data_IF_517020169178
#
_entry.id   IF_517020169178
#
_cell.length_a   1.000
_cell.length_b   1.000
_cell.length_c   1.000
_cell.angle_alpha   90.00
_cell.angle_beta   90.00
_cell.angle_gamma   90.00
#
_symmetry.space_group_name_H-M   'P 1'
#
loop_
_entity.id
_entity.type
_entity.pdbx_description
1 polymer ?
#
# COMPACT_ATOMS: atom_id res chain seq x y z
N UNK A 1 28.38 -10.77 -43.71
CA UNK A 1 28.16 -10.07 -42.19
C UNK A 1 26.50 -10.34 -41.67
N UNK A 2 26.33 -10.83 -40.67
CA UNK A 2 25.52 -12.09 -40.84
C UNK A 2 24.53 -11.13 -39.05
N UNK A 3 23.99 -10.49 -39.76
CA UNK A 3 22.62 -9.74 -38.68
C UNK A 3 21.47 -10.98 -37.49
N UNK A 4 22.66 -11.44 -36.56
CA UNK A 4 22.20 -12.29 -35.49
C UNK A 4 21.03 -11.36 -34.78
N UNK A 5 19.73 -11.24 -34.63
CA UNK A 5 18.35 -10.25 -34.11
C UNK A 5 18.75 -10.55 -32.63
N UNK A 6 18.89 -9.54 -32.18
CA UNK A 6 18.46 -9.34 -30.25
C UNK A 6 17.63 -10.66 -29.75
N UNK A 7 16.78 -10.56 -30.85
CA UNK A 7 15.33 -12.19 -30.00
C UNK A 7 16.11 -13.09 -30.13
N UNK A 8 17.14 -13.35 -30.51
CA UNK A 8 17.72 -14.78 -29.85
C UNK A 8 18.51 -15.01 -29.15
N UNK A 9 18.74 -13.92 -28.45
CA UNK A 9 20.07 -13.51 -27.11
C UNK A 9 18.82 -13.59 -26.02
N UNK A 10 17.36 -13.20 -26.17
CA UNK A 10 16.83 -13.26 -24.77
C UNK A 10 16.07 -14.83 -24.49
N UNK A 11 15.97 -15.72 -25.78
CA UNK A 11 15.63 -16.67 -25.40
C UNK A 11 16.51 -17.78 -24.60
N UNK A 12 17.46 -17.73 -25.16
CA UNK A 12 18.67 -18.50 -24.28
C UNK A 12 19.28 -18.17 -23.30
N UNK A 13 18.61 -16.96 -22.46
CA UNK A 13 18.74 -16.86 -21.28
C UNK A 13 18.15 -17.49 -19.81
N UNK A 14 16.77 -18.12 -20.46
CA UNK A 14 15.61 -17.93 -19.81
C UNK A 14 15.65 -19.75 -19.18
N UNK A 15 16.70 -20.50 -20.42
CA UNK A 15 16.65 -22.19 -20.23
C UNK A 15 17.85 -22.15 -18.98
N UNK A 16 18.67 -21.42 -18.51
CA UNK A 16 19.93 -21.69 -17.48
C UNK A 16 19.48 -21.40 -15.75
N UNK A 17 18.16 -21.73 -15.75
CA UNK A 17 18.03 -21.08 -14.69
C UNK A 17 17.43 -22.72 -13.61
N UNK A 18 18.50 -22.94 -12.56
CA UNK A 18 18.95 -24.21 -12.01
C UNK A 18 17.65 -24.77 -11.23
N UNK A 19 17.36 -25.84 -11.12
CA UNK A 19 15.77 -26.64 -10.62
C UNK A 19 16.06 -26.92 -9.16
N UNK A 20 15.90 -25.27 -8.11
CA UNK A 20 15.83 -25.79 -6.67
C UNK A 20 15.10 -26.97 -6.17
N UNK A 21 16.01 -27.81 -5.49
CA UNK A 21 15.57 -28.70 -4.93
C UNK A 21 15.07 -28.28 -3.88
N UNK A 22 13.94 -28.10 -2.70
CA UNK A 22 13.27 -28.21 -2.09
C UNK A 22 13.63 -29.12 -1.09
N UNK A 23 14.00 -28.53 0.50
CA UNK A 23 14.46 -29.46 1.07
C UNK A 23 12.87 -30.58 1.95
N UNK A 24 13.30 -31.84 2.14
CA UNK A 24 12.24 -32.41 2.38
C UNK A 24 11.39 -32.25 3.39
N UNK A 25 10.31 -32.39 3.58
CA UNK A 25 8.88 -32.06 4.40
C UNK A 25 9.79 -32.98 6.10
N UNK A 26 9.59 -32.14 6.94
CA UNK A 26 9.54 -32.66 8.67
C UNK A 26 8.21 -33.47 8.91
N UNK A 27 8.09 -34.63 9.10
CA UNK A 27 7.00 -35.57 9.99
C UNK A 27 6.56 -34.58 10.78
N UNK A 28 5.13 -34.19 10.51
CA UNK A 28 4.17 -33.61 11.59
C UNK A 28 3.72 -34.41 12.18
N UNK A 29 3.86 -34.86 14.08
CA UNK A 29 2.94 -35.15 15.01
C UNK A 29 2.23 -34.09 15.15
N UNK A 30 0.68 -35.02 15.46
CA UNK A 30 -0.35 -34.17 15.15
C UNK A 30 -0.44 -33.56 17.33
N UNK A 31 0.34 -32.47 17.07
CA UNK A 31 0.48 -31.39 18.68
C UNK A 31 -0.68 -30.55 18.05
N UNK A 32 -1.87 -30.84 18.88
CA UNK A 32 -3.19 -29.95 19.29
C UNK A 32 -3.15 -29.27 20.28
N UNK A 33 -2.64 -27.92 19.84
CA UNK A 33 -2.41 -26.88 21.68
C UNK A 33 -1.90 -25.44 20.89
N UNK A 34 -1.94 -25.00 19.65
CA UNK A 34 -1.28 -23.76 19.44
C UNK A 34 -2.16 -22.56 19.10
N UNK A 35 -3.64 -22.43 19.06
CA UNK A 35 -4.46 -21.09 19.17
C UNK A 35 -4.98 -20.21 20.40
N UNK A 36 -4.35 -21.11 21.54
CA UNK A 36 -4.84 -20.22 22.78
C UNK A 36 -3.89 -19.35 23.20
N UNK A 37 -4.39 -17.91 22.64
CA UNK A 37 -3.90 -16.60 23.29
C UNK A 37 -3.61 -15.94 22.01
N UNK A 38 -4.58 -14.78 21.67
CA UNK A 38 -4.21 -14.11 20.47
C UNK A 38 -3.64 -12.53 21.32
N UNK A 39 -2.13 -12.88 21.93
CA UNK A 39 -1.46 -12.16 22.53
C UNK A 39 -1.03 -11.34 21.20
N UNK A 40 -1.66 -9.94 21.33
CA UNK A 40 -0.74 -9.06 20.52
C UNK A 40 0.52 -8.66 20.71
N UNK A 41 0.81 -9.54 19.47
CA UNK A 41 2.58 -9.30 19.49
C UNK A 41 2.94 -8.06 19.24
N UNK A 42 3.23 -7.68 20.31
CA UNK A 42 4.16 -6.56 20.41
C UNK A 42 5.39 -6.22 19.55
N UNK A 43 5.10 -5.79 17.68
CA UNK A 43 5.64 -6.00 16.86
C UNK A 43 7.14 -4.92 17.75
N UNK A 44 8.68 -5.53 17.27
CA UNK A 44 9.19 -4.90 17.87
C UNK A 44 9.75 -3.32 17.45
N UNK A 45 9.63 -2.15 17.84
CA UNK A 45 9.45 -1.08 17.73
C UNK A 45 10.50 -0.26 16.27
N UNK A 46 11.44 -1.15 16.68
CA UNK A 46 12.63 -1.15 15.02
C UNK A 46 11.46 -0.97 13.78
N UNK A 47 11.08 -2.28 14.00
CA UNK A 47 10.44 -3.10 12.47
C UNK A 47 9.20 -1.95 12.08
N UNK A 48 8.49 -1.68 13.06
CA UNK A 48 7.03 -0.44 12.68
C UNK A 48 7.76 0.88 12.29
N UNK A 49 9.25 1.25 12.67
CA UNK A 49 9.63 2.40 12.48
C UNK A 49 10.23 2.35 11.29
N UNK A 50 10.75 0.93 10.43
CA UNK A 50 11.19 0.78 9.26
C UNK A 50 9.95 0.43 8.09
N UNK A 51 9.24 0.09 8.21
CA UNK A 51 7.95 0.11 7.80
C UNK A 51 7.50 1.72 7.23
N UNK A 52 7.30 1.74 8.72
CA UNK A 52 6.68 4.01 8.32
C UNK A 52 8.05 4.63 7.49
N UNK A 53 8.89 4.18 7.77
CA UNK A 53 10.39 4.99 7.14
C UNK A 53 10.36 4.50 5.43
N UNK A 54 10.02 3.29 5.38
CA UNK A 54 9.93 2.83 3.76
C UNK A 54 8.48 3.16 3.22
N UNK A 55 7.45 2.98 3.94
CA UNK A 55 6.10 4.06 2.95
C UNK A 55 6.67 5.56 2.82
N UNK A 56 7.13 6.04 3.60
CA UNK A 56 7.50 7.47 3.19
C UNK A 56 8.66 7.72 2.24
N UNK A 57 9.50 6.85 1.98
CA UNK A 57 10.32 6.71 1.42
C UNK A 57 9.90 6.65 0.01
N UNK A 58 8.61 5.48 -0.46
CA UNK A 58 8.34 5.57 -1.67
C UNK A 58 7.35 6.98 -2.07
N UNK A 59 6.82 7.29 -1.14
CA UNK A 59 5.79 8.88 -1.45
C UNK A 59 7.02 9.80 -1.47
N UNK A 60 7.70 10.09 -1.22
CA UNK A 60 8.83 10.92 -1.00
C UNK A 60 9.78 10.85 -2.77
N UNK A 61 10.00 9.66 -2.90
CA UNK A 61 10.59 9.19 -4.30
C UNK A 61 9.31 9.35 -5.46
N UNK A 62 8.33 9.15 -5.36
CA UNK A 62 7.15 9.33 -6.05
C UNK A 62 7.22 10.62 -6.27
N UNK A 63 6.64 11.63 -5.07
CA UNK A 63 7.06 13.32 -5.57
C UNK A 63 7.96 13.68 -5.91
N UNK A 64 9.09 13.38 -6.01
CA UNK A 64 10.37 13.94 -6.77
C UNK A 64 10.07 15.00 -7.68
N UNK A 65 9.31 15.08 -8.56
CA UNK A 65 9.35 15.46 -9.91
C UNK A 65 8.22 16.06 -9.87
N UNK A 66 7.96 17.28 -10.00
CA UNK A 66 6.96 18.41 -9.60
C UNK A 66 7.09 18.73 -11.14
N UNK A 67 5.53 18.62 -11.85
CA UNK A 67 4.94 19.26 -13.20
C UNK A 67 3.41 18.84 -12.92
N UNK A 68 2.87 18.28 -12.15
CA UNK A 68 1.15 18.24 -12.41
C UNK A 68 0.80 17.37 -11.14
N UNK A 69 -0.71 17.71 -10.63
CA UNK A 69 -1.14 17.30 -9.22
C UNK A 69 -0.75 15.69 -9.80
N UNK A 70 -0.41 15.11 -8.65
CA UNK A 70 -0.64 13.54 -8.79
C UNK A 70 -1.65 12.95 -8.79
N UNK A 71 -2.03 11.69 -9.90
CA UNK A 71 -3.11 11.02 -10.22
C UNK A 71 -3.51 9.88 -8.96
N UNK A 72 -4.45 10.10 -7.93
CA UNK A 72 -5.08 8.95 -7.51
C UNK A 72 -6.08 8.08 -7.10
N UNK A 73 -5.97 6.77 -7.03
CA UNK A 73 -6.87 6.15 -6.74
C UNK A 73 -7.39 5.84 -5.41
N UNK A 74 -8.61 5.99 -4.71
CA UNK A 74 -8.80 5.38 -3.66
C UNK A 74 -8.95 4.63 -3.58
N UNK A 75 -8.23 3.20 -2.39
CA UNK A 75 -9.30 1.83 -2.09
C UNK A 75 -9.23 1.65 -0.95
N UNK A 76 -10.13 0.82 -0.73
CA UNK A 76 -10.75 0.08 0.13
C UNK A 76 -11.34 -1.66 0.27
N UNK A 77 -11.26 -2.06 1.06
CA UNK A 77 -12.00 -3.60 1.25
C UNK A 77 -12.84 -3.78 2.43
N UNK A 78 -14.61 -4.07 1.96
CA UNK A 78 -15.42 -4.16 2.62
C UNK A 78 -15.72 -5.56 2.71
N UNK A 79 -16.26 -6.21 4.18
CA UNK A 79 -17.38 -7.46 4.00
C UNK A 79 -18.38 -7.25 3.27
N UNK A 80 -19.27 -7.80 3.00
CA UNK A 80 -20.42 -7.77 2.02
C UNK A 80 -21.34 -7.30 2.56
N UNK A 81 -21.13 -6.88 3.84
CA UNK A 81 -22.24 -6.11 4.27
C UNK A 81 -21.82 -4.63 4.99
N UNK A 82 -20.77 -4.15 4.72
CA UNK A 82 -20.38 -2.89 5.14
C UNK A 82 -20.22 -1.90 4.44
N UNK A 83 -20.47 -0.48 4.41
CA UNK A 83 -20.68 0.44 3.55
C UNK A 83 -19.05 1.01 2.70
N UNK A 84 -18.45 0.79 2.09
CA UNK A 84 -17.36 1.53 1.91
C UNK A 84 -17.00 2.75 1.92
N UNK A 85 -17.95 3.59 1.73
CA UNK A 85 -18.26 5.24 1.86
C UNK A 85 -17.50 6.06 2.78
N UNK A 86 -17.64 5.53 4.58
CA UNK A 86 -17.11 6.17 5.23
C UNK A 86 -15.30 6.13 4.95
N UNK A 87 -14.99 4.97 4.57
CA UNK A 87 -13.39 4.69 4.13
C UNK A 87 -13.11 5.66 3.36
N UNK A 88 -13.46 5.36 1.89
CA UNK A 88 -13.42 6.60 1.02
C UNK A 88 -13.65 7.94 0.79
N UNK A 89 -14.65 8.10 1.74
CA UNK A 89 -14.57 9.81 2.30
C UNK A 89 -13.36 10.18 2.88
N UNK A 90 -12.97 9.40 3.88
CA UNK A 90 -11.57 9.43 4.62
C UNK A 90 -10.85 10.03 3.78
N UNK A 91 -10.24 8.93 3.00
CA UNK A 91 -9.02 8.66 1.74
C UNK A 91 -9.15 9.92 0.73
N UNK A 92 -10.33 10.15 0.67
CA UNK A 92 -10.59 11.47 -0.40
C UNK A 92 -10.39 12.78 0.15
N UNK A 93 -10.66 12.60 1.46
CA UNK A 93 -10.40 14.30 2.07
C UNK A 93 -8.36 14.38 2.67
N UNK A 94 -8.06 13.15 2.90
CA UNK A 94 -6.90 13.45 2.43
C UNK A 94 -6.12 13.40 1.70
N UNK A 95 -6.52 12.91 0.22
CA UNK A 95 -5.86 12.61 -1.25
C UNK A 95 -6.05 14.45 -1.52
N UNK A 96 -7.15 15.15 -0.71
CA UNK A 96 -7.42 16.72 -1.64
C UNK A 96 -6.50 17.23 -0.89
N UNK A 97 -6.62 17.36 0.48
CA UNK A 97 -5.65 18.06 1.63
C UNK A 97 -3.95 17.83 1.17
N UNK A 98 -3.81 16.77 0.03
CA UNK A 98 -2.31 16.65 -0.46
C UNK A 98 -2.37 16.70 -1.31
N UNK A 99 -2.97 18.07 -2.44
CA UNK A 99 -3.27 18.96 -4.00
C UNK A 99 -3.26 17.42 -4.40
N UNK A 100 -3.35 15.99 -3.89
CA UNK A 100 -3.84 14.94 -5.03
C UNK A 100 -4.76 14.81 -5.92
N UNK A 101 -4.92 14.89 -7.57
CA UNK A 101 -5.87 14.67 -8.32
C UNK A 101 -6.78 13.00 -8.28
N UNK A 102 -8.16 13.01 -7.00
CA UNK A 102 -8.57 11.30 -7.48
C UNK A 102 -8.86 11.32 -8.94
N UNK A 103 -8.75 9.97 -9.24
CA UNK A 103 -9.47 9.71 -10.59
C UNK A 103 -10.21 8.45 -10.49
N UNK A 104 -10.23 7.79 -9.16
CA UNK A 104 -11.26 6.66 -9.22
C UNK A 104 -11.30 5.86 -8.05
N UNK A 105 -12.14 5.20 -7.95
CA UNK A 105 -12.15 4.59 -6.37
C UNK A 105 -12.83 2.82 -6.62
N UNK A 106 -11.60 1.79 -5.92
CA UNK A 106 -11.44 0.61 -5.95
C UNK A 106 -12.14 0.41 -4.64
N UNK A 107 -12.71 -0.91 -4.57
CA UNK A 107 -13.48 -1.94 -3.19
C UNK A 107 -13.50 -3.30 -3.74
N UNK A 108 -12.77 -3.55 -3.04
CA UNK A 108 -12.81 -5.59 -2.87
C UNK A 108 -13.64 -5.53 -1.96
N UNK A 109 -14.28 -6.90 -2.22
CA UNK A 109 -15.24 -7.76 -1.70
C UNK A 109 -14.26 -8.73 -0.53
N UNK A 110 -14.79 -8.85 0.53
CA UNK A 110 -13.84 -9.91 1.51
C UNK A 110 -12.75 -9.40 2.55
N UNK A 111 -12.77 -10.16 3.63
CA UNK A 111 -11.42 -10.07 4.70
C UNK A 111 -10.59 -9.76 3.89
N UNK A 112 -9.67 -8.36 5.43
CA UNK A 112 -8.62 -7.65 5.27
C UNK A 112 -7.44 -8.75 4.92
N UNK A 113 -7.62 -10.13 5.43
CA UNK A 113 -6.60 -10.94 5.30
C UNK A 113 -6.62 -11.63 4.55
N UNK A 114 -7.47 -11.29 3.21
CA UNK A 114 -7.33 -12.04 1.81
C UNK A 114 -5.98 -11.93 1.50
N UNK A 115 -5.45 -12.57 0.44
CA UNK A 115 -4.22 -12.47 -0.16
C UNK A 115 -4.70 -11.30 -1.01
N UNK A 116 -3.57 -10.40 -0.86
CA UNK A 116 -4.20 -9.10 -1.49
C UNK A 116 -3.65 -9.14 -3.24
N UNK A 117 -2.63 -9.82 -3.63
CA UNK A 117 -2.45 -10.21 -5.03
C UNK A 117 -3.33 -11.20 -5.59
N UNK A 118 -4.47 -11.00 -5.17
CA UNK A 118 -5.49 -11.98 -6.11
C UNK A 118 -6.68 -11.32 -5.55
N UNK A 119 -6.70 -10.13 -5.02
CA UNK A 119 -8.05 -9.36 -5.19
C UNK A 119 -8.13 -8.38 -6.35
N UNK A 120 -9.46 -9.04 -7.23
CA UNK A 120 -9.66 -7.83 -8.42
C UNK A 120 -9.30 -6.65 -8.61
N UNK A 121 -9.78 -5.66 -7.63
CA UNK A 121 -9.98 -4.25 -7.62
C UNK A 121 -8.44 -3.69 -7.11
N UNK A 122 -7.42 -4.58 -6.30
CA UNK A 122 -6.52 -4.31 -6.25
C UNK A 122 -5.40 -4.52 -7.81
N UNK A 123 -5.77 -6.07 -8.22
CA UNK A 123 -4.93 -6.07 -9.46
C UNK A 123 -5.31 -4.99 -10.18
N UNK A 124 -6.52 -4.65 -11.00
CA UNK A 124 -7.01 -3.02 -11.62
C UNK A 124 -5.71 -2.29 -10.95
N UNK A 125 -5.90 -1.71 -10.09
CA UNK A 125 -5.00 -0.55 -9.54
C UNK A 125 -3.41 -0.91 -10.00
N UNK A 126 -2.82 -1.72 -9.60
CA UNK A 126 -1.67 -2.41 -9.86
C UNK A 126 -0.94 -2.17 -11.45
N UNK A 127 -2.19 -2.34 -12.46
CA UNK A 127 -1.86 -2.37 -13.84
C UNK A 127 -2.42 -0.19 -13.94
N UNK A 128 -3.15 0.22 -13.43
CA UNK A 128 -2.75 1.29 -13.87
C UNK A 128 -1.78 2.54 -13.29
N UNK A 129 -0.84 1.90 -12.28
CA UNK A 129 0.13 2.19 -11.64
C UNK A 129 1.41 1.91 -12.84
N UNK A 130 1.16 0.56 -13.23
CA UNK A 130 2.52 0.28 -14.35
C UNK A 130 2.04 0.64 -15.39
N UNK A 131 1.15 0.76 -16.00
CA UNK A 131 0.70 2.34 -16.99
C UNK A 131 1.28 3.35 -16.67
N UNK A 132 1.54 4.06 -15.86
CA UNK A 132 1.91 5.22 -15.70
C UNK A 132 0.64 6.31 -15.85
N UNK A 133 -1.06 6.00 -15.43
CA UNK A 133 -2.44 6.82 -15.22
C UNK A 133 -2.01 6.96 -14.20
N UNK A 134 -1.98 6.25 -13.44
CA UNK A 134 -1.50 7.12 -11.85
C UNK A 134 -0.76 6.76 -11.35
N UNK A 135 -0.17 7.54 -10.30
CA UNK A 135 1.23 7.42 -9.79
C UNK A 135 1.40 6.72 -8.27
N UNK A 136 -0.06 6.73 -7.53
CA UNK A 136 -0.77 6.28 -5.99
C UNK A 136 -2.02 5.75 -5.72
N UNK A 137 -2.03 5.13 -5.00
CA UNK A 137 -3.39 4.65 -4.35
C UNK A 137 -3.26 4.92 -2.81
N UNK A 138 -4.33 5.73 -2.64
CA UNK A 138 -4.97 5.91 -1.15
C UNK A 138 -6.07 5.19 -0.20
N UNK A 139 -5.56 4.74 0.70
CA UNK A 139 -6.27 4.12 1.75
C UNK A 139 -6.33 4.71 3.28
N UNK A 140 -7.54 4.53 3.90
CA UNK A 140 -8.28 5.02 4.97
C UNK A 140 -7.33 4.64 6.01
N UNK A 141 -6.67 3.26 6.24
CA UNK A 141 -5.39 2.38 6.87
C UNK A 141 -4.98 1.69 6.28
N UNK A 142 -3.69 1.07 6.87
CA UNK A 142 -2.68 0.21 6.37
C UNK A 142 -3.26 -1.25 6.25
N UNK A 143 -4.01 -1.32 7.42
CA UNK A 143 -4.57 -2.88 7.16
C UNK A 143 -5.77 -3.23 6.03
N UNK A 144 -6.11 -2.60 4.85
CA UNK A 144 -6.72 -2.30 4.27
C UNK A 144 -5.33 -3.36 3.07
N UNK A 145 -4.66 -2.63 2.84
CA UNK A 145 -3.59 -3.33 1.60
C UNK A 145 -2.93 -4.66 2.68
N UNK A 146 -2.35 -4.91 3.99
CA UNK A 146 -2.16 -6.00 4.80
C UNK A 146 -1.81 -5.61 6.22
N UNK A 147 -2.39 -6.46 6.97
CA UNK A 147 -1.74 -6.41 8.43
C UNK A 147 -0.82 -7.26 8.88
N UNK A 148 -0.44 -8.06 7.87
CA UNK A 148 1.11 -8.74 7.72
C UNK A 148 2.19 -8.03 7.45
N UNK A 149 3.19 -7.42 8.12
CA UNK A 149 4.17 -6.62 7.95
C UNK A 149 5.25 -6.99 7.31
N UNK A 150 5.03 -8.42 7.01
CA UNK A 150 5.59 -8.83 5.90
C UNK A 150 5.71 -8.68 3.69
N UNK A 151 3.78 -8.92 4.65
CA UNK A 151 3.58 -9.04 2.93
C UNK A 151 3.05 -7.30 2.70
N UNK A 152 3.26 -6.23 3.54
CA UNK A 152 3.01 -5.27 3.52
C UNK A 152 4.40 -4.62 3.09
N UNK A 153 5.32 -5.30 3.59
CA UNK A 153 6.84 -5.00 3.25
C UNK A 153 7.04 -5.10 1.40
N UNK A 154 6.87 -6.56 1.44
CA UNK A 154 6.44 -6.82 0.05
C UNK A 154 5.99 -6.14 -0.97
N UNK A 155 4.73 -5.71 -0.35
CA UNK A 155 3.71 -4.00 -1.18
C UNK A 155 4.56 -2.98 -1.27
N UNK A 156 5.15 -2.63 -0.17
CA UNK A 156 6.12 -1.14 -0.46
C UNK A 156 7.45 -1.19 -1.17
N UNK A 157 7.75 -2.58 -1.34
CA UNK A 157 8.84 -2.97 -2.39
C UNK A 157 8.01 -2.60 -4.03
N UNK A 158 7.48 -3.29 -4.08
CA UNK A 158 6.29 -2.98 -5.14
C UNK A 158 6.53 -1.62 -5.58
N UNK A 159 5.95 -1.17 -4.56
CA UNK A 159 5.56 0.26 -5.52
C UNK A 159 7.10 1.00 -5.62
N UNK A 160 8.29 1.35 -5.16
CA UNK A 160 9.41 1.05 -4.93
C UNK A 160 9.39 1.03 -6.66
N UNK A 161 9.69 -0.34 -6.76
CA UNK A 161 10.32 -0.73 -8.10
C UNK A 161 9.65 0.00 -9.56
N UNK A 162 8.19 0.49 -9.09
CA UNK A 162 7.44 0.96 -10.22
C UNK A 162 7.44 2.59 -10.09
N UNK A 163 8.08 3.31 -9.20
CA UNK A 163 8.23 4.76 -8.81
C UNK A 163 6.76 5.05 -8.73
N UNK A 164 6.44 4.37 -7.89
CA UNK A 164 4.59 4.55 -7.18
C UNK A 164 4.54 4.38 -5.53
N UNK A 165 3.21 4.77 -5.33
CA UNK A 165 3.10 4.83 -3.82
C UNK A 165 1.66 4.44 -3.60
N UNK A 166 1.91 4.12 -2.20
CA UNK A 166 0.30 3.88 -1.28
C UNK A 166 0.52 5.08 0.39
N UNK A 167 -0.72 5.37 0.32
CA UNK A 167 -0.02 6.05 1.11
C UNK A 167 -1.55 6.24 2.32
N UNK A 168 -1.54 5.60 3.26
CA UNK A 168 -2.40 5.88 4.75
C UNK A 168 -2.68 7.19 5.01
N UNK A 169 -4.08 7.36 5.50
CA UNK A 169 -4.82 8.68 6.10
C UNK A 169 -4.24 8.25 7.70
N UNK A 170 -3.02 9.67 7.99
CA UNK A 170 -2.40 9.49 9.51
C UNK A 170 -3.77 9.51 10.60
N UNK A 171 -3.67 8.73 11.50
CA UNK A 171 -4.41 8.26 12.81
C UNK A 171 -4.73 9.54 13.41
N UNK A 172 -5.84 10.08 13.44
CA UNK A 172 -6.54 11.65 14.29
C UNK A 172 -5.71 11.35 15.48
N UNK A 173 -4.75 12.40 15.24
CA UNK A 173 -4.32 12.62 16.70
C UNK A 173 -4.91 13.02 17.72
N UNK A 174 -4.97 12.40 19.02
CA UNK A 174 -6.29 12.95 19.75
C UNK A 174 -5.21 13.54 20.63
N UNK A 175 -5.55 15.16 20.84
CA UNK A 175 -5.38 16.20 21.38
C UNK A 175 -4.72 17.40 21.04
N UNK A 176 -4.78 17.70 19.25
CA UNK A 176 -4.16 18.79 18.84
C UNK A 176 -6.08 19.83 18.55
N UNK A 177 -6.99 19.70 19.76
CA UNK A 177 -7.88 20.54 19.81
C UNK A 177 -7.40 21.86 19.42
N UNK A 178 -7.55 22.64 17.64
CA UNK A 178 -7.88 23.26 16.92
C UNK A 178 -7.92 24.52 17.91
N UNK A 179 -7.18 24.96 19.09
CA UNK A 179 -7.24 26.86 19.73
C UNK A 179 -7.77 27.52 18.73
N UNK A 180 -8.83 27.83 19.35
CA UNK A 180 -9.96 28.77 18.38
C UNK A 180 -8.67 29.77 18.18
N UNK A 181 -8.28 30.63 17.10
CA UNK A 181 -7.60 31.23 17.01
C UNK A 181 -8.94 32.89 17.34
N UNK A 182 -9.05 33.22 18.35
CA UNK A 182 -9.71 34.02 18.95
C UNK A 182 -9.18 35.68 17.89
N UNK A 183 -9.63 36.32 17.37
CA UNK A 183 -9.02 37.71 16.82
C UNK A 183 -9.24 38.24 17.87
N UNK A 184 -8.03 38.58 18.28
CA UNK A 184 -7.87 40.03 19.11
C UNK A 184 -8.40 41.21 18.71
N UNK A 185 -9.66 41.93 18.75
CA UNK A 185 -10.22 42.60 18.71
C UNK A 185 -9.32 44.25 18.54
N UNK A 186 -8.74 44.79 17.45
CA UNK A 186 -7.81 45.74 17.12
C UNK A 186 -8.83 46.69 17.73
N UNK A 187 -8.58 47.46 18.66
CA UNK A 187 -9.63 48.86 18.60
C UNK A 187 -8.75 49.91 17.93
N UNK A 188 -9.14 50.49 16.49
CA UNK A 188 -9.19 52.05 16.82
C UNK A 188 -9.24 53.06 17.36
N UNK A 189 -8.35 53.78 17.25
CA UNK A 189 -8.31 55.10 18.25
C UNK A 189 -9.37 56.31 17.93
#
# INVERSE_FOLDING_TARGET
>A
MSARTLAQRITALLDDIPTVRLPGEPDHGPDDSWWGGVEQSRIPAHRQARLSRLCRSTLDTAVACPGSPYKVLLYTVVSAKDDPRPSLRVAEDYARRQGWRVVGQLVDDGPPDDQLWFREEWQRALKALRGGFVQGVVTADRSVVSRVDDSYEQTLHWFLDHFSFVAHVPPATPGRTRRAFHPQGVRAC
#
